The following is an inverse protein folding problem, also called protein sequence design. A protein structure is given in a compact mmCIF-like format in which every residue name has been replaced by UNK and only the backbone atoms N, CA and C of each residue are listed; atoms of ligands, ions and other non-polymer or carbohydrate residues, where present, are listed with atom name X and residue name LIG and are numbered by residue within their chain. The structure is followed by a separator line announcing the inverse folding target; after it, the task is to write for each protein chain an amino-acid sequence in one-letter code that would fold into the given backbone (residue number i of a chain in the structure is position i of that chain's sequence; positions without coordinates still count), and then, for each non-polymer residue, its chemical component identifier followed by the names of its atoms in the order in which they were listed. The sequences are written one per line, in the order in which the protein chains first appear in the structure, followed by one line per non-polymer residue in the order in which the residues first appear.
data_IF_416843317254
#
_entry.id   IF_416843317254
#
_cell.length_a   1.000
_cell.length_b   1.000
_cell.length_c   1.000
_cell.angle_alpha   90.00
_cell.angle_beta   90.00
_cell.angle_gamma   90.00
#
_symmetry.space_group_name_H-M   'P 1'
#
loop_
_entity.id
_entity.type
_entity.pdbx_description
1 polymer ?
#
# COMPACT_ATOMS: atom_id res chain seq x y z
N UNK A 1 -26.71 59.12 -28.20
CA UNK A 1 -27.03 58.73 -25.93
C UNK A 1 -26.41 57.29 -27.09
N UNK A 2 -25.41 56.61 -26.77
CA UNK A 2 -24.72 54.94 -27.20
C UNK A 2 -24.16 54.42 -25.87
N UNK A 3 -25.11 53.91 -25.26
CA UNK A 3 -24.78 52.50 -24.29
C UNK A 3 -23.60 51.70 -24.48
N UNK A 4 -22.26 51.34 -24.85
CA UNK A 4 -21.42 50.50 -24.97
C UNK A 4 -21.44 49.38 -23.43
N UNK A 5 -21.89 48.60 -23.73
CA UNK A 5 -22.18 47.42 -22.58
C UNK A 5 -20.53 46.52 -22.79
N UNK A 6 -19.49 47.07 -22.61
CA UNK A 6 -18.29 46.15 -22.67
C UNK A 6 -18.44 45.35 -21.42
N UNK A 7 -18.76 44.28 -21.43
CA UNK A 7 -18.10 43.47 -20.06
C UNK A 7 -17.72 42.27 -20.78
N UNK A 8 -16.35 42.31 -21.02
CA UNK A 8 -15.16 41.46 -20.51
C UNK A 8 -15.18 40.89 -19.06
N UNK A 9 -15.78 39.96 -18.89
CA UNK A 9 -15.79 38.81 -17.49
C UNK A 9 -14.61 38.14 -17.90
N UNK A 10 -13.32 38.79 -17.91
CA UNK A 10 -12.18 37.68 -17.52
C UNK A 10 -12.33 36.86 -16.38
N UNK A 11 -12.85 35.63 -16.30
CA UNK A 11 -12.76 34.68 -14.94
C UNK A 11 -11.33 35.20 -15.03
N UNK A 12 -10.85 35.33 -13.11
CA UNK A 12 -9.70 35.06 -12.77
C UNK A 12 -8.92 34.27 -12.88
N UNK A 13 -7.29 34.17 -13.56
CA UNK A 13 -7.11 33.26 -13.62
C UNK A 13 -6.78 31.99 -12.37
N UNK A 14 -6.68 32.62 -11.29
CA UNK A 14 -7.08 31.92 -9.98
C UNK A 14 -8.08 30.91 -9.99
N UNK A 15 -9.14 31.08 -10.47
CA UNK A 15 -10.68 30.02 -10.51
C UNK A 15 -10.56 28.92 -11.27
N UNK A 16 -9.18 28.94 -12.52
CA UNK A 16 -8.60 28.02 -13.27
C UNK A 16 -8.22 27.21 -12.55
N UNK A 17 -7.06 27.46 -11.73
CA UNK A 17 -6.47 26.49 -11.07
C UNK A 17 -7.38 26.16 -9.80
N UNK A 18 -8.33 26.39 -9.33
CA UNK A 18 -9.05 25.81 -8.28
C UNK A 18 -9.81 24.93 -8.58
N UNK A 19 -9.98 25.00 -9.88
CA UNK A 19 -11.34 23.94 -11.29
C UNK A 19 -10.36 22.59 -11.16
N UNK A 20 -8.90 23.30 -11.71
CA UNK A 20 -7.68 21.82 -11.63
C UNK A 20 -7.67 21.32 -10.59
N UNK A 21 -7.41 21.72 -9.12
CA UNK A 21 -7.53 21.19 -7.57
C UNK A 21 -8.50 20.59 -7.53
N UNK A 22 -9.56 21.13 -7.68
CA UNK A 22 -11.20 20.23 -7.45
C UNK A 22 -11.49 18.90 -8.40
N UNK A 23 -10.90 19.44 -9.49
CA UNK A 23 -11.18 17.90 -10.67
C UNK A 23 -9.85 16.78 -10.07
N UNK A 24 -8.74 17.42 -9.49
CA UNK A 24 -7.64 15.99 -9.01
C UNK A 24 -8.45 15.59 -7.67
N UNK A 25 -8.44 16.15 -6.73
CA UNK A 25 -9.16 15.98 -5.73
C UNK A 25 -10.97 14.97 -6.13
N UNK A 26 -11.57 14.81 -7.08
CA UNK A 26 -12.48 14.40 -7.27
C UNK A 26 -12.12 13.19 -8.48
N UNK A 27 -11.90 13.31 -9.33
CA UNK A 27 -11.36 12.25 -10.45
C UNK A 27 -9.81 11.89 -10.24
N UNK A 28 -9.02 12.26 -8.94
CA UNK A 28 -8.12 11.78 -8.73
C UNK A 28 -6.61 12.52 -9.71
N UNK A 29 -5.38 12.03 -9.51
CA UNK A 29 -4.53 12.49 -10.38
C UNK A 29 -3.75 11.70 -11.20
N UNK A 30 -3.57 12.03 -12.67
CA UNK A 30 -2.96 11.29 -13.48
C UNK A 30 -2.26 10.38 -13.57
N UNK A 31 -2.18 9.36 -13.64
CA UNK A 31 -1.49 7.75 -13.56
C UNK A 31 -0.21 8.22 -14.27
N UNK A 32 1.08 8.32 -13.14
CA UNK A 32 2.55 8.26 -13.59
C UNK A 32 2.93 6.97 -13.74
N UNK A 33 2.88 6.70 -15.31
CA UNK A 33 3.29 5.43 -15.49
C UNK A 33 4.72 5.39 -15.60
N UNK A 34 5.79 4.40 -14.87
CA UNK A 34 6.98 4.08 -15.05
C UNK A 34 7.31 2.89 -16.40
N UNK A 35 7.53 3.53 -17.48
CA UNK A 35 7.78 2.54 -18.36
C UNK A 35 9.60 2.00 -18.38
N UNK A 36 9.86 0.81 -19.09
CA UNK A 36 11.07 0.55 -18.82
C UNK A 36 12.35 1.30 -19.38
N UNK A 37 11.87 2.31 -19.70
CA UNK A 37 12.79 3.49 -20.59
C UNK A 37 13.02 4.29 -19.10
N UNK A 38 12.38 4.96 -18.39
CA UNK A 38 12.08 5.58 -17.79
C UNK A 38 12.92 5.21 -15.78
N UNK A 39 12.44 3.15 -16.22
CA UNK A 39 13.10 2.73 -15.26
C UNK A 39 14.46 2.90 -15.31
N UNK A 40 15.26 2.65 -16.35
CA UNK A 40 16.10 2.56 -16.97
C UNK A 40 17.05 3.79 -16.63
N UNK A 41 16.44 4.80 -16.92
CA UNK A 41 17.37 5.97 -16.68
C UNK A 41 17.61 6.57 -15.13
N UNK A 42 17.10 6.14 -13.96
CA UNK A 42 17.27 6.11 -12.69
C UNK A 42 18.16 5.40 -12.22
N UNK A 43 19.35 6.06 -11.70
CA UNK A 43 20.51 5.13 -11.06
C UNK A 43 20.33 4.32 -9.90
N UNK A 44 19.53 4.53 -8.84
CA UNK A 44 18.92 3.93 -7.72
C UNK A 44 17.67 3.29 -7.92
N UNK A 45 17.29 2.44 -6.95
CA UNK A 45 16.31 1.84 -6.89
C UNK A 45 15.78 3.29 -5.88
N UNK A 46 14.15 3.07 -6.26
CA UNK A 46 13.53 3.55 -6.22
C UNK A 46 11.52 3.20 -5.91
N UNK A 47 10.62 3.77 -5.41
CA UNK A 47 9.41 3.55 -5.16
C UNK A 47 8.49 4.82 -5.45
N UNK A 48 7.83 4.20 -6.28
CA UNK A 48 6.51 4.98 -6.80
C UNK A 48 5.45 5.23 -5.12
N UNK A 49 4.58 5.90 -5.10
CA UNK A 49 3.99 5.88 -3.73
C UNK A 49 2.89 6.62 -4.05
N UNK A 50 1.61 6.37 -3.14
CA UNK A 50 0.21 7.18 -3.71
C UNK A 50 -0.07 6.65 -1.93
N UNK A 51 -1.36 7.62 -1.75
CA UNK A 51 -2.38 7.94 -0.62
C UNK A 51 -3.13 8.08 -1.49
N UNK A 52 -4.33 6.83 -1.09
CA UNK A 52 -5.82 6.84 -2.26
C UNK A 52 -5.78 7.44 -3.15
N UNK A 53 -6.03 8.61 -3.16
CA UNK A 53 -6.70 9.39 -4.94
C UNK A 53 -5.50 10.27 -4.70
N UNK A 54 -4.79 10.12 -4.32
CA UNK A 54 -3.99 11.57 -4.27
C UNK A 54 -2.76 11.50 -5.17
N UNK A 55 -1.54 12.75 -5.27
CA UNK A 55 -0.60 12.43 -6.71
C UNK A 55 0.07 11.02 -5.89
N UNK A 56 1.12 10.89 -7.30
CA UNK A 56 1.91 10.04 -7.06
C UNK A 56 3.29 10.70 -6.38
N UNK A 57 4.29 10.24 -5.56
CA UNK A 57 5.27 10.50 -5.25
C UNK A 57 6.19 9.63 -5.71
N UNK A 58 7.98 9.68 -5.49
CA UNK A 58 8.85 8.97 -6.18
C UNK A 58 9.16 9.56 -4.65
N UNK A 59 10.27 8.21 -4.18
CA UNK A 59 10.97 7.94 -2.68
C UNK A 59 12.20 7.11 -3.60
N UNK A 60 13.48 7.42 -3.06
CA UNK A 60 14.81 7.12 -3.56
C UNK A 60 14.98 6.01 -2.30
N UNK A 61 15.68 5.03 -2.31
CA UNK A 61 16.61 4.06 -1.61
C UNK A 61 17.19 4.40 -1.30
N UNK A 62 17.66 5.55 0.09
CA UNK A 62 18.55 5.72 0.84
C UNK A 62 19.67 4.81 1.29
N UNK A 63 18.93 3.93 2.12
CA UNK A 63 20.01 2.86 3.07
C UNK A 63 18.98 1.32 2.43
N UNK A 64 20.28 0.10 2.70
CA UNK A 64 19.66 -1.18 3.40
C UNK A 64 20.52 -1.45 4.23
N UNK A 65 19.46 -1.99 5.98
CA UNK A 65 20.19 -2.23 6.57
C UNK A 65 19.42 -3.99 7.10
N UNK A 66 20.31 -4.66 6.67
CA UNK A 66 19.71 -5.94 6.30
C UNK A 66 18.48 -6.41 5.69
N UNK A 67 17.56 -6.60 5.81
CA UNK A 67 15.90 -6.49 5.31
C UNK A 67 15.40 -5.20 5.05
N UNK A 68 15.75 -4.01 5.94
CA UNK A 68 14.94 -3.26 6.20
C UNK A 68 15.45 -2.03 5.42
N UNK A 69 14.54 -1.70 4.70
CA UNK A 69 14.72 -0.86 3.44
C UNK A 69 14.34 0.76 4.05
N UNK A 70 15.19 1.65 3.78
CA UNK A 70 15.22 3.15 4.15
C UNK A 70 14.69 3.88 3.07
N UNK A 71 13.40 4.29 2.32
CA UNK A 71 13.10 5.46 1.62
C UNK A 71 12.68 6.89 2.25
N UNK A 72 13.36 8.06 1.15
CA UNK A 72 13.54 8.98 1.27
C UNK A 72 12.91 9.59 0.09
N UNK A 73 11.47 10.73 0.71
CA UNK A 73 11.03 11.60 -0.44
C UNK A 73 11.44 12.81 -0.25
N UNK A 74 11.09 14.16 -1.27
CA UNK A 74 11.49 15.07 -1.23
C UNK A 74 11.36 15.57 -0.09
N UNK A 75 10.52 15.76 1.09
CA UNK A 75 10.04 16.61 1.90
C UNK A 75 10.23 15.98 3.58
N UNK A 76 12.04 15.15 3.70
CA UNK A 76 12.48 14.51 4.45
C UNK A 76 11.01 13.37 5.37
N UNK A 77 10.12 13.11 4.49
CA UNK A 77 9.45 11.70 4.69
C UNK A 77 10.32 10.83 4.23
N UNK A 78 10.45 10.01 5.24
CA UNK A 78 10.91 8.31 5.60
C UNK A 78 10.15 7.56 5.56
N UNK A 79 10.07 6.53 4.80
CA UNK A 79 9.64 5.26 5.21
C UNK A 79 10.52 3.95 5.26
N UNK A 80 10.06 3.35 6.01
CA UNK A 80 11.02 1.95 6.67
C UNK A 80 10.19 1.03 5.79
N UNK A 81 10.76 0.10 5.04
CA UNK A 81 10.11 -1.20 4.68
C UNK A 81 10.79 -2.65 5.37
N UNK A 82 10.08 -3.81 5.10
CA UNK A 82 10.91 -4.82 5.56
C UNK A 82 10.19 -5.78 4.35
N UNK A 83 10.71 -5.97 3.89
CA UNK A 83 10.28 -7.30 2.70
C UNK A 83 8.64 -6.44 2.06
N UNK A 84 9.18 -4.98 1.52
CA UNK A 84 7.67 -4.51 1.52
C UNK A 84 6.83 -4.06 2.55
N UNK A 85 6.27 -4.48 2.87
CA UNK A 85 6.24 -4.12 4.31
C UNK A 85 6.41 -3.06 4.63
N UNK A 86 5.66 -2.00 5.37
CA UNK A 86 6.19 -0.85 5.89
C UNK A 86 6.00 -0.97 7.55
N UNK A 87 7.04 -0.33 8.25
CA UNK A 87 7.34 -1.44 9.84
C UNK A 87 6.94 0.33 10.27
N UNK A 88 7.68 1.29 9.68
CA UNK A 88 7.98 2.30 10.53
C UNK A 88 7.83 3.68 8.98
N UNK A 89 7.50 5.15 10.11
CA UNK A 89 7.05 6.40 9.06
C UNK A 89 7.88 7.31 9.76
N UNK A 90 8.30 8.28 9.11
CA UNK A 90 8.45 9.45 10.09
C UNK A 90 8.49 11.11 8.65
N UNK A 91 8.17 11.96 9.65
CA UNK A 91 7.30 12.96 8.65
C UNK A 91 6.12 13.10 8.01
N UNK A 92 5.05 12.35 8.58
CA UNK A 92 3.72 12.02 7.81
C UNK A 92 2.96 12.58 9.17
N UNK A 93 1.62 13.42 8.96
CA UNK A 93 0.80 14.10 9.99
C UNK A 93 1.07 13.09 10.92
N UNK A 94 0.69 11.46 10.69
CA UNK A 94 0.54 10.36 11.37
C UNK A 94 1.45 9.71 11.27
N UNK A 95 2.58 9.78 12.17
CA UNK A 95 3.38 8.40 12.22
C UNK A 95 3.06 7.07 12.95
N UNK A 96 3.90 6.25 12.71
CA UNK A 96 4.05 5.02 13.28
C UNK A 96 5.36 4.06 13.36
N UNK A 97 5.04 3.18 14.19
CA UNK A 97 6.33 2.62 14.33
C UNK A 97 5.84 1.23 14.91
N UNK A 98 6.44 -0.18 14.06
CA UNK A 98 6.50 -1.62 14.65
C UNK A 98 7.79 -1.92 15.57
N UNK A 99 7.99 -2.24 16.76
CA UNK A 99 8.99 -2.04 17.62
C UNK A 99 10.16 -3.27 17.21
N UNK A 100 8.61 -4.71 17.17
CA UNK A 100 9.61 -5.53 16.64
C UNK A 100 8.82 -6.71 15.41
N UNK A 101 9.24 -5.89 14.12
CA UNK A 101 8.73 -7.04 12.84
C UNK A 101 9.50 -7.84 13.16
N UNK A 102 8.26 -8.57 12.54
CA UNK A 102 8.59 -10.39 11.84
C UNK A 102 8.11 -10.10 10.43
N UNK A 103 9.49 -10.96 9.93
CA UNK A 103 9.92 -10.82 8.23
C UNK A 103 8.84 -11.61 7.91
N UNK A 104 8.14 -11.04 6.83
CA UNK A 104 7.11 -11.06 5.87
C UNK A 104 7.78 -12.64 5.09
N UNK A 105 8.82 -12.43 4.40
CA UNK A 105 10.14 -13.79 3.97
C UNK A 105 9.78 -15.12 4.90
N UNK A 106 9.64 -15.05 6.04
CA UNK A 106 9.65 -16.25 7.27
C UNK A 106 8.37 -16.60 7.29
N UNK A 107 7.23 -15.78 7.02
CA UNK A 107 5.92 -16.63 6.80
C UNK A 107 5.73 -17.08 5.38
N UNK A 108 6.20 -16.57 4.69
CA UNK A 108 6.00 -17.25 2.80
C UNK A 108 7.02 -18.30 2.59
N UNK A 109 8.13 -18.26 3.42
CA UNK A 109 8.79 -19.89 3.42
C UNK A 109 8.57 -21.04 4.07
N UNK A 110 6.86 -20.57 5.13
CA UNK A 110 6.38 -21.66 5.87
C UNK A 110 5.23 -22.00 4.90
N UNK A 111 5.35 -22.90 4.16
CA UNK A 111 4.60 -23.67 3.27
C UNK A 111 3.37 -24.01 3.90
N UNK A 112 2.88 -23.10 4.84
CA UNK A 112 1.54 -23.20 5.48
C UNK A 112 0.77 -22.38 5.12
N UNK A 113 0.82 -21.48 4.74
CA UNK A 113 0.20 -19.90 4.39
C UNK A 113 -1.24 -20.81 3.92
N UNK A 114 -2.34 -20.76 4.28
CA UNK A 114 -4.27 -21.41 3.73
C UNK A 114 -4.08 -20.06 2.61
N UNK A 115 -4.18 -21.03 1.17
CA UNK A 115 -4.84 -20.38 -0.03
C UNK A 115 -6.08 -19.98 0.12
N UNK A 116 -6.59 -18.66 -0.51
CA UNK A 116 -8.25 -18.34 -0.17
C UNK A 116 -8.28 -17.87 -1.99
N UNK A 117 -9.47 -18.75 -1.73
CA UNK A 117 -9.99 -18.50 -3.17
C UNK A 117 -10.72 -17.14 -3.51
N UNK A 118 -10.44 -16.25 -4.77
CA UNK A 118 -11.25 -15.02 -5.16
C UNK A 118 -12.79 -15.75 -5.51
N UNK A 119 -13.61 -15.40 -4.65
CA UNK A 119 -14.96 -16.06 -5.08
C UNK A 119 -15.61 -14.56 -5.57
N UNK A 120 -15.81 -14.99 -7.18
CA UNK A 120 -16.67 -14.12 -7.96
C UNK A 120 -18.10 -13.58 -7.09
N UNK A 121 -18.57 -14.72 -6.36
CA UNK A 121 -19.73 -15.40 -5.84
C UNK A 121 -19.99 -15.01 -4.27
N UNK A 122 -19.25 -13.91 -3.67
CA UNK A 122 -19.62 -14.05 -1.84
C UNK A 122 -20.77 -13.15 -1.44
N UNK A 123 -21.30 -12.38 -2.46
CA UNK A 123 -22.56 -11.65 -2.17
C UNK A 123 -23.40 -12.38 -1.95
N UNK A 124 -23.85 -14.08 -2.19
CA UNK A 124 -25.08 -14.63 -2.15
C UNK A 124 -24.98 -15.97 -1.41
N UNK A 125 -23.84 -16.30 -0.61
CA UNK A 125 -23.62 -17.65 -0.05
C UNK A 125 -23.48 -17.45 0.97
N UNK A 126 -24.12 -15.67 2.21
CA UNK A 126 -24.52 -15.74 3.37
C UNK A 126 -25.79 -16.55 4.10
N UNK A 127 -26.40 -17.12 2.99
CA UNK A 127 -27.66 -17.82 3.37
C UNK A 127 -27.80 -18.93 3.08
N UNK A 128 -26.78 -20.32 3.35
CA UNK A 128 -26.56 -21.47 3.01
C UNK A 128 -26.14 -22.36 4.11
N UNK A 129 -27.04 -22.83 5.20
CA UNK A 129 -26.19 -23.32 5.97
C UNK A 129 -25.51 -24.92 5.71
N UNK A 130 -24.47 -25.12 6.59
CA UNK A 130 -23.80 -25.64 6.46
C UNK A 130 -23.41 -26.87 5.83
N UNK A 131 -23.33 -27.42 4.81
CA UNK A 131 -23.27 -28.79 3.96
C UNK A 131 -21.93 -29.28 3.54
N UNK A 132 -20.99 -28.48 3.74
CA UNK A 132 -19.20 -28.69 3.28
C UNK A 132 -18.94 -29.13 4.75
N UNK A 133 -18.23 -30.84 5.08
CA UNK A 133 -17.53 -30.93 5.93
C UNK A 133 -16.39 -30.53 6.15
N UNK A 134 -16.01 -29.34 7.39
CA UNK A 134 -14.40 -28.89 7.16
C UNK A 134 -13.81 -30.17 7.42
N UNK A 135 -13.23 -30.14 6.46
CA UNK A 135 -11.67 -31.19 6.87
C UNK A 135 -10.34 -30.29 5.80
N UNK A 136 -9.66 -29.80 6.75
CA UNK A 136 -8.33 -29.38 6.29
C UNK A 136 -8.49 -27.89 6.19
N UNK A 137 -9.17 -26.98 6.48
CA UNK A 137 -8.68 -25.92 6.39
C UNK A 137 -7.70 -25.17 7.56
N UNK A 138 -6.55 -25.41 7.31
CA UNK A 138 -5.33 -25.08 8.58
C UNK A 138 -5.64 -23.57 9.13
N UNK A 139 -5.94 -23.32 10.05
CA UNK A 139 -6.64 -22.22 10.68
C UNK A 139 -5.16 -21.49 10.18
N UNK A 140 -5.34 -19.89 9.95
CA UNK A 140 -4.46 -19.12 9.42
C UNK A 140 -3.46 -18.58 11.12
N UNK A 141 -2.75 -18.90 10.62
CA UNK A 141 -1.43 -18.60 11.90
C UNK A 141 -1.27 -16.97 11.97
N UNK A 142 -1.90 -16.97 13.72
CA UNK A 142 -1.85 -15.36 13.88
C UNK A 142 -0.49 -15.07 14.36
N UNK A 143 -0.05 -14.26 14.52
CA UNK A 143 1.24 -13.41 14.79
C UNK A 143 0.91 -11.82 15.61
N UNK A 144 1.67 -11.51 16.76
CA UNK A 144 1.08 -10.42 17.58
C UNK A 144 2.58 -9.99 17.76
N UNK A 145 2.68 -8.49 17.53
CA UNK A 145 3.67 -7.44 16.73
C UNK A 145 3.35 -6.44 17.80
N UNK A 146 4.42 -5.79 18.45
CA UNK A 146 4.33 -4.25 19.32
C UNK A 146 3.79 -3.00 18.42
N UNK A 147 2.84 -2.40 18.41
CA UNK A 147 3.07 -0.99 17.41
C UNK A 147 2.82 0.09 18.61
N UNK A 148 3.45 1.33 18.31
CA UNK A 148 3.42 3.01 18.24
C UNK A 148 2.94 3.36 17.23
N UNK A 149 1.61 4.02 17.83
CA UNK A 149 0.75 4.74 16.81
C UNK A 149 0.85 6.55 16.97
N UNK A 150 1.40 7.31 16.69
CA UNK A 150 1.34 8.96 16.77
C UNK A 150 0.02 9.29 16.47
N UNK A 151 -0.80 10.27 16.86
CA UNK A 151 -1.77 11.11 16.83
C UNK A 151 -3.20 10.32 16.42
N UNK A 152 -3.49 9.43 17.64
CA UNK A 152 -3.81 9.29 18.65
C UNK A 152 -2.37 9.04 19.49
N UNK A 153 -1.72 9.60 20.19
CA UNK A 153 -0.64 8.57 20.65
C UNK A 153 -1.36 7.27 21.37
N UNK A 154 -0.71 5.94 21.20
CA UNK A 154 -0.95 4.83 21.29
C UNK A 154 -0.02 3.82 21.27
N UNK A 155 0.63 4.00 22.29
CA UNK A 155 1.72 3.56 22.90
C UNK A 155 2.18 1.97 23.26
N UNK A 156 2.65 0.99 22.64
CA UNK A 156 2.68 -0.72 22.65
C UNK A 156 1.74 -1.05 22.82
N UNK A 157 0.95 -1.02 21.69
CA UNK A 157 -0.57 -1.79 21.00
C UNK A 157 -0.07 -2.81 20.58
N UNK A 158 -1.06 -4.03 20.95
CA UNK A 158 -0.87 -5.23 20.52
C UNK A 158 -1.61 -4.86 18.67
N UNK A 159 -0.50 -5.24 17.70
CA UNK A 159 -1.05 -5.92 16.61
C UNK A 159 -0.98 -6.96 16.27
N UNK A 160 -1.75 -7.89 15.53
CA UNK A 160 -2.20 -8.74 15.05
C UNK A 160 -2.98 -8.72 14.12
N UNK A 161 -2.03 -9.87 13.73
CA UNK A 161 -1.70 -10.10 12.27
C UNK A 161 -2.30 -11.60 11.80
N UNK A 162 -3.06 -11.97 10.56
CA UNK A 162 -3.04 -13.20 9.80
C UNK A 162 -2.47 -12.84 8.36
N UNK A 163 -2.13 -14.24 8.16
CA UNK A 163 -1.60 -14.13 6.35
C UNK A 163 -2.63 -14.93 5.66
N UNK A 164 -2.94 -14.80 4.58
CA UNK A 164 -3.52 -16.02 3.37
C UNK A 164 -2.75 -15.59 1.91
N UNK A 165 -2.20 -16.38 1.03
CA UNK A 165 -1.75 -16.59 0.06
C UNK A 165 -2.40 -17.08 -1.36
N UNK A 166 -2.10 -16.27 -2.23
CA UNK A 166 -2.96 -17.27 -3.66
C UNK A 166 -1.89 -16.79 -4.76
N UNK A 167 -1.56 -16.80 -5.99
CA UNK A 167 -0.80 -17.02 -7.44
C UNK A 167 -1.65 -16.19 -7.78
N UNK A 168 -1.25 -15.07 -8.34
CA UNK A 168 -1.54 -14.06 -9.18
C UNK A 168 -1.08 -13.52 -10.34
N UNK A 169 -1.41 -12.94 -11.09
CA UNK A 169 -0.50 -12.26 -12.63
C UNK A 169 -1.01 -10.54 -11.97
N UNK A 170 0.94 -10.01 -12.25
CA UNK A 170 0.66 -8.56 -12.47
C UNK A 170 1.41 -7.87 -13.70
N UNK A 171 0.86 -7.13 -14.26
CA UNK A 171 1.47 -6.30 -15.41
C UNK A 171 2.36 -5.36 -14.93
N UNK A 172 3.55 -5.57 -15.33
CA UNK A 172 4.93 -4.64 -15.21
C UNK A 172 5.94 -3.89 -16.54
N UNK A 173 6.05 -3.31 -16.87
CA UNK A 173 6.88 -2.86 -17.92
C UNK A 173 5.94 -3.53 -19.20
N UNK A 174 4.54 -3.95 -19.39
CA UNK A 174 4.31 -3.76 -20.31
C UNK A 174 4.14 -5.60 -20.66
N UNK A 175 4.72 -6.40 -19.50
CA UNK A 175 4.67 -7.71 -19.78
C UNK A 175 4.24 -8.49 -18.35
N UNK A 176 3.28 -9.57 -18.41
CA UNK A 176 2.54 -10.29 -17.28
C UNK A 176 3.56 -10.89 -16.26
N UNK A 177 3.64 -10.96 -14.83
CA UNK A 177 4.74 -11.29 -14.12
C UNK A 177 4.00 -12.79 -13.12
N UNK A 178 4.38 -13.43 -12.98
CA UNK A 178 3.80 -13.93 -11.52
C UNK A 178 3.83 -13.87 -10.52
N UNK A 179 3.15 -13.52 -9.52
CA UNK A 179 2.96 -13.55 -8.16
C UNK A 179 2.20 -13.95 -6.84
N UNK A 180 3.18 -14.09 -6.22
CA UNK A 180 1.96 -14.51 -5.04
C UNK A 180 1.51 -13.26 -4.21
N UNK A 181 -0.07 -13.39 -4.54
CA UNK A 181 -0.63 -12.20 -3.39
C UNK A 181 -0.61 -12.56 -2.59
N UNK A 182 -0.39 -11.67 -1.36
CA UNK A 182 -0.35 -12.22 0.35
C UNK A 182 -1.06 -11.19 0.61
N UNK A 183 -2.42 -11.64 1.64
CA UNK A 183 -3.73 -11.12 1.63
C UNK A 183 -3.12 -11.03 3.43
N UNK A 184 -2.72 -9.38 4.35
CA UNK A 184 -2.64 -9.77 5.48
C UNK A 184 -3.88 -8.96 6.13
N UNK A 185 -4.00 -9.80 7.08
CA UNK A 185 -5.25 -9.23 7.96
C UNK A 185 -5.06 -8.57 9.11
N UNK A 186 -4.58 -7.19 9.58
CA UNK A 186 -4.27 -6.64 10.50
C UNK A 186 -5.49 -6.01 11.38
N UNK A 187 -4.99 -6.16 12.45
CA UNK A 187 -5.77 -5.72 13.60
C UNK A 187 -5.52 -4.80 15.02
N UNK A 188 -6.49 -4.05 15.58
CA UNK A 188 -5.81 -3.50 16.85
C UNK A 188 -6.76 -3.43 17.89
N UNK A 189 -7.01 -4.35 18.65
CA UNK A 189 -8.23 -4.85 19.29
C UNK A 189 -8.90 -3.51 20.46
N UNK A 190 -7.84 -2.82 20.73
CA UNK A 190 -8.18 -2.13 22.02
C UNK A 190 -8.29 -0.66 21.25
N UNK A 191 -8.46 -0.58 19.54
CA UNK A 191 -9.29 0.49 18.87
C UNK A 191 -10.26 0.29 18.08
N UNK A 192 -10.48 -1.06 18.32
CA UNK A 192 -11.83 -1.77 17.11
C UNK A 192 -11.11 -1.71 15.44
N UNK A 193 -9.95 -1.63 15.50
CA UNK A 193 -9.33 -1.03 14.04
C UNK A 193 -8.80 -2.61 13.29
N UNK A 194 -9.59 -2.48 12.34
CA UNK A 194 -8.49 -3.71 11.53
C UNK A 194 -8.78 -3.18 10.20
N UNK A 195 -7.85 -4.29 9.12
CA UNK A 195 -7.74 -3.80 7.86
C UNK A 195 -7.05 -5.40 7.05
N UNK A 196 -7.12 -5.14 5.86
CA UNK A 196 -6.55 -5.91 4.88
C UNK A 196 -5.69 -5.50 3.96
N UNK A 197 -4.13 -5.34 4.19
CA UNK A 197 -2.83 -5.44 3.20
C UNK A 197 -2.79 -6.43 2.17
N UNK A 198 -1.98 -6.25 1.35
CA UNK A 198 -2.03 -6.86 0.10
C UNK A 198 -0.41 -6.63 0.05
N UNK A 199 0.09 -7.59 -0.66
CA UNK A 199 1.63 -7.74 -1.04
C UNK A 199 1.66 -8.66 -2.33
N UNK A 200 2.30 -8.41 -3.41
CA UNK A 200 2.43 -8.81 -4.90
C UNK A 200 3.90 -9.30 -4.98
N UNK A 201 4.63 -10.05 -4.46
CA UNK A 201 5.49 -11.04 -4.30
C UNK A 201 6.00 -12.02 -5.66
N UNK A 202 7.28 -11.50 -6.06
CA UNK A 202 7.29 -12.35 -7.43
C UNK A 202 7.85 -13.46 -6.86
N UNK A 203 7.32 -14.64 -7.98
CA UNK A 203 7.83 -15.80 -7.49
C UNK A 203 9.19 -16.23 -7.84
N UNK A 204 9.73 -15.75 -9.01
CA UNK A 204 11.01 -15.68 -9.57
C UNK A 204 12.20 -15.29 -8.61
N UNK A 205 11.88 -14.27 -7.74
CA UNK A 205 12.94 -13.13 -7.16
C UNK A 205 12.86 -13.15 -5.67
N UNK A 206 11.63 -13.60 -5.21
CA UNK A 206 11.02 -13.23 -3.91
C UNK A 206 10.61 -11.99 -3.26
N UNK A 207 10.61 -10.98 -4.47
CA UNK A 207 11.10 -9.70 -3.35
C UNK A 207 9.30 -9.27 -4.14
N UNK A 208 8.82 -8.16 -3.24
CA UNK A 208 7.91 -7.67 -2.90
C UNK A 208 7.38 -6.64 -4.46
N UNK A 209 7.16 -6.83 -5.41
CA UNK A 209 7.03 -5.71 -6.53
C UNK A 209 5.79 -4.23 -6.25
N UNK A 210 4.99 -4.83 -5.48
CA UNK A 210 3.71 -3.74 -5.39
C UNK A 210 3.21 -3.88 -4.22
N UNK A 211 2.94 -3.10 -3.45
CA UNK A 211 1.75 -3.21 -1.99
C UNK A 211 0.65 -2.61 -1.92
N UNK A 212 -0.45 -3.10 -1.22
CA UNK A 212 -1.45 -1.85 -0.64
C UNK A 212 -1.93 -2.14 0.61
N UNK A 213 -1.43 -1.07 1.80
CA UNK A 213 -1.63 -0.55 3.09
C UNK A 213 -2.11 0.22 3.29
N UNK A 214 -2.89 -0.33 4.93
CA UNK A 214 -3.89 0.45 5.39
C UNK A 214 -2.61 0.93 6.37
N UNK A 215 -2.06 1.59 7.24
CA UNK A 215 -1.03 1.15 7.89
C UNK A 215 -1.23 2.31 9.21
N UNK A 216 -2.14 3.29 9.35
CA UNK A 216 -2.69 3.67 10.43
C UNK A 216 -4.23 4.15 10.77
N UNK A 217 -4.76 4.00 11.26
CA UNK A 217 -6.61 4.70 11.30
C UNK A 217 -6.47 5.37 10.69
N UNK A 218 -5.81 6.81 10.87
CA UNK A 218 -6.14 7.95 10.34
C UNK A 218 -5.54 8.18 9.41
N UNK A 219 -4.44 7.81 8.76
CA UNK A 219 -3.97 7.77 7.57
C UNK A 219 -4.97 6.82 6.49
N UNK A 220 -4.88 7.57 4.93
CA UNK A 220 -4.96 7.03 3.70
C UNK A 220 -4.42 5.52 3.64
N UNK A 221 -4.90 4.92 2.93
CA UNK A 221 -4.16 3.97 2.16
C UNK A 221 -3.28 4.32 1.60
N UNK A 222 -1.68 3.13 1.42
CA UNK A 222 -0.94 3.51 0.58
C UNK A 222 -0.28 2.85 -0.28
N UNK A 223 -0.80 2.78 -1.58
CA UNK A 223 0.03 2.22 -2.42
C UNK A 223 1.58 2.34 -3.21
N UNK A 224 1.92 1.16 -2.82
CA UNK A 224 3.69 1.35 -3.16
C UNK A 224 3.67 0.40 -4.49
N UNK A 225 4.32 0.81 -5.40
CA UNK A 225 4.88 -0.26 -6.40
C UNK A 225 6.50 0.22 -6.42
N UNK A 226 7.27 -0.83 -6.25
CA UNK A 226 8.68 -0.94 -6.03
C UNK A 226 9.36 -1.16 -6.99
N UNK A 227 10.74 -0.41 -7.27
CA UNK A 227 11.41 -0.52 -8.44
C UNK A 227 13.41 -0.82 -8.38
N UNK A 228 13.51 -2.38 -8.03
CA UNK A 228 14.79 -2.81 -7.51
C UNK A 228 15.96 -2.57 -8.47
N UNK A 229 16.99 -2.17 -8.77
CA UNK A 229 18.48 -1.84 -9.27
C UNK A 229 19.18 -2.99 -9.25
N UNK A 230 18.80 -3.98 -8.14
CA UNK A 230 19.88 -4.84 -8.06
C UNK A 230 19.39 -6.15 -7.84
#
# INVERSE_FOLDING_TARGET
MGLTLGSCSQLPLAYAQNFSEVNKVIFGFPEYDINRTRFDEYEYSFAKIKFNRGPHSIVILAFVDDDIYEWVGTDNVKIFTQNGRVIKTTGLITDFEIRSPKNISDILSSNNLPTFKKSRLSAAIDFLPSFFSDKDIEEPQEQYESIDLYQPDLFNATLRTRYSSRSDEIERFGKLVNVQEIEQIASIDSIAWREKNYFYVDESTGRVLQSSQKLHPRLARVSIDFFYKF
#
